data_IF_214324767198
#
_entry.id   IF_214324767198
#
_cell.length_a   1.000
_cell.length_b   1.000
_cell.length_c   1.000
_cell.angle_alpha   90.00
_cell.angle_beta   90.00
_cell.angle_gamma   90.00
#
_symmetry.space_group_name_H-M   'P 1'
#
loop_
_entity.id
_entity.type
_entity.pdbx_description
1 polymer ?
#
# COMPACT_ATOMS: atom_id res chain seq x y z
N UNK A 1 13.74 -8.83 6.85
CA UNK A 1 13.42 -8.43 5.37
C UNK A 1 14.66 -8.77 4.07
N UNK A 2 14.32 -9.53 3.37
CA UNK A 2 15.47 -9.44 2.64
C UNK A 2 16.27 -8.65 1.64
N UNK A 3 17.03 -8.44 0.96
CA UNK A 3 17.68 -7.23 0.07
C UNK A 3 16.65 -6.76 -0.76
N UNK A 4 15.90 -7.09 -1.66
CA UNK A 4 15.43 -6.50 -2.23
C UNK A 4 14.16 -5.92 -2.23
N UNK A 5 13.73 -6.02 -0.77
CA UNK A 5 12.70 -4.80 -0.02
C UNK A 5 13.43 -3.28 0.38
N UNK A 6 14.27 -3.81 0.96
CA UNK A 6 15.37 -2.67 1.21
C UNK A 6 15.19 -1.88 0.56
N UNK A 7 16.13 -2.61 -0.78
CA UNK A 7 16.20 -1.48 -2.29
C UNK A 7 15.20 -0.86 -2.75
N UNK A 8 13.85 -1.38 -2.35
CA UNK A 8 12.04 -0.93 -3.02
C UNK A 8 12.50 0.43 -1.63
N UNK A 9 12.35 0.42 -0.64
CA UNK A 9 12.28 1.78 0.48
C UNK A 9 13.49 2.60 -0.05
N UNK A 10 14.59 2.71 -0.24
CA UNK A 10 15.98 3.19 -0.18
C UNK A 10 15.54 4.14 -1.59
N UNK A 11 15.16 3.34 -2.90
CA UNK A 11 14.38 4.30 -3.96
C UNK A 11 13.47 5.36 -3.68
N UNK A 12 11.65 4.48 -2.67
CA UNK A 12 10.40 5.02 -2.64
C UNK A 12 11.22 6.19 -1.46
N UNK A 13 12.46 6.24 -0.73
CA UNK A 13 12.71 7.35 0.01
C UNK A 13 13.56 8.48 -0.78
N UNK A 14 13.84 8.04 -1.40
CA UNK A 14 14.93 9.09 -3.14
C UNK A 14 13.69 10.21 -3.45
N UNK A 15 12.01 9.27 -3.53
CA UNK A 15 11.25 10.50 -4.08
C UNK A 15 10.94 9.49 -5.67
N UNK A 16 11.19 8.40 -5.66
CA UNK A 16 10.96 7.43 -6.82
C UNK A 16 9.22 6.88 -6.85
N UNK A 17 8.31 6.61 -7.67
CA UNK A 17 7.38 6.41 -7.70
C UNK A 17 6.97 4.74 -7.97
N UNK A 18 6.00 4.03 -7.30
CA UNK A 18 6.15 2.99 -7.56
C UNK A 18 6.54 2.21 -9.57
N UNK A 19 5.84 2.66 -10.01
CA UNK A 19 6.06 2.54 -11.99
C UNK A 19 7.87 2.75 -11.81
N UNK A 20 8.55 3.84 -11.62
CA UNK A 20 9.48 4.35 -11.61
C UNK A 20 10.87 3.61 -10.74
N UNK A 21 10.41 2.87 -9.59
CA UNK A 21 10.93 1.50 -8.89
C UNK A 21 11.21 0.50 -9.85
N UNK A 22 9.72 -0.12 -10.25
CA UNK A 22 9.69 -0.73 -10.87
C UNK A 22 10.53 -1.05 -12.77
N UNK A 23 11.05 -0.07 -13.07
CA UNK A 23 11.56 0.33 -14.55
C UNK A 23 12.57 0.38 -14.01
N UNK A 24 12.86 1.01 -12.84
CA UNK A 24 14.61 1.16 -12.21
C UNK A 24 15.13 0.10 -11.88
N UNK A 25 14.77 -1.34 -11.96
CA UNK A 25 14.90 -2.36 -11.11
C UNK A 25 14.81 -3.87 -11.95
N UNK A 26 13.75 -3.12 -13.29
CA UNK A 26 13.45 -4.29 -14.00
C UNK A 26 12.62 -5.40 -13.40
N UNK A 27 11.47 -4.73 -12.78
CA UNK A 27 10.56 -5.83 -11.67
C UNK A 27 9.36 -5.31 -11.93
N UNK A 28 8.22 -6.73 -11.63
CA UNK A 28 6.75 -5.86 -12.44
C UNK A 28 6.47 -4.40 -11.52
N UNK A 29 5.18 -3.74 -10.98
CA UNK A 29 4.56 -3.15 -11.07
C UNK A 29 4.04 -3.76 -9.25
N UNK A 30 3.26 -5.13 -9.66
CA UNK A 30 2.83 -6.14 -8.47
C UNK A 30 3.87 -6.29 -7.55
N UNK A 31 5.12 -6.76 -7.98
CA UNK A 31 6.21 -7.27 -7.29
C UNK A 31 6.54 -5.57 -5.99
N UNK A 32 7.00 -4.91 -7.16
CA UNK A 32 6.91 -3.22 -6.19
C UNK A 32 6.13 -3.06 -4.97
N UNK A 33 4.42 -3.30 -5.28
CA UNK A 33 3.62 -3.27 -4.60
C UNK A 33 3.78 -3.54 -3.79
N UNK A 34 3.53 -5.26 -3.79
CA UNK A 34 4.32 -6.17 -2.45
C UNK A 34 5.17 -5.89 -1.89
N UNK A 35 6.78 -5.25 -2.30
CA UNK A 35 7.34 -4.87 -1.68
C UNK A 35 6.89 -3.58 -0.40
N UNK A 36 6.11 -2.15 -0.98
CA UNK A 36 6.04 -1.62 -0.86
C UNK A 36 4.52 -1.94 0.71
N UNK A 37 3.60 -3.13 0.26
CA UNK A 37 2.64 -3.58 1.36
C UNK A 37 3.59 -4.15 2.79
N UNK A 38 4.64 -5.04 2.33
CA UNK A 38 5.56 -5.35 3.33
C UNK A 38 5.98 -4.40 4.43
N UNK A 39 6.75 -3.63 3.73
CA UNK A 39 7.11 -2.04 4.36
C UNK A 39 6.13 -1.75 5.42
N UNK A 40 5.16 -1.17 4.66
CA UNK A 40 4.37 -1.01 5.66
C UNK A 40 3.42 -1.71 6.90
N UNK A 41 3.38 -2.93 6.75
CA UNK A 41 3.27 -3.93 7.95
C UNK A 41 4.15 -3.82 9.18
N UNK A 42 5.40 -3.75 8.58
CA UNK A 42 6.80 -4.05 9.42
C UNK A 42 6.96 -2.52 10.06
N UNK A 43 5.97 -1.66 9.69
CA UNK A 43 6.46 -0.41 10.57
C UNK A 43 7.21 0.68 9.76
N UNK A 44 7.62 0.25 8.67
CA UNK A 44 8.39 1.47 7.84
C UNK A 44 7.91 2.57 8.07
N UNK A 45 8.54 3.54 7.73
CA UNK A 45 8.27 5.14 7.47
C UNK A 45 7.89 5.17 6.15
N UNK A 46 6.27 4.74 5.40
CA UNK A 46 5.68 4.86 4.43
C UNK A 46 4.96 6.19 4.16
N UNK A 47 5.72 7.21 3.21
CA UNK A 47 4.41 8.35 3.04
C UNK A 47 3.40 7.84 2.33
N UNK A 48 2.19 7.20 2.84
CA UNK A 48 0.74 7.38 2.64
C UNK A 48 0.15 7.90 1.46
N UNK A 49 0.43 9.52 1.53
CA UNK A 49 -0.24 10.59 0.63
C UNK A 49 0.68 10.11 -0.93
N UNK A 50 2.04 9.41 -0.83
CA UNK A 50 2.70 9.47 -2.08
C UNK A 50 1.96 7.97 -3.01
N UNK A 51 1.06 7.25 -2.30
CA UNK A 51 0.42 6.26 -2.43
C UNK A 51 -1.01 6.18 -3.11
N UNK A 52 -1.66 7.15 -2.27
CA UNK A 52 -2.84 7.58 -2.23
C UNK A 52 -3.71 8.64 -2.16
N UNK A 53 -4.27 9.18 -2.37
CA UNK A 53 -5.01 10.85 -1.82
C UNK A 53 -5.49 10.41 -0.49
N UNK A 54 -5.25 11.75 0.37
CA UNK A 54 -5.73 11.08 1.88
C UNK A 54 -7.15 10.89 2.11
N UNK A 55 -7.64 11.79 1.09
CA UNK A 55 -9.72 11.70 1.81
C UNK A 55 -9.85 10.48 0.77
N UNK A 56 -9.47 9.68 -0.11
CA UNK A 56 -9.31 7.95 -0.51
C UNK A 56 -8.84 7.17 0.40
N UNK A 57 -7.60 7.44 1.03
CA UNK A 57 -7.31 6.51 2.07
C UNK A 57 -8.55 6.87 3.25
N UNK A 58 -8.75 7.71 3.46
CA UNK A 58 -9.79 7.75 4.75
C UNK A 58 -11.38 7.23 4.15
N UNK A 59 -11.46 7.21 3.01
CA UNK A 59 -13.49 6.43 2.60
C UNK A 59 -13.04 4.85 2.33
N UNK A 60 -12.04 4.69 2.39
CA UNK A 60 -11.39 3.34 2.75
C UNK A 60 -10.87 2.48 3.95
N UNK A 61 -10.38 3.10 4.74
CA UNK A 61 -10.19 2.88 5.90
C UNK A 61 -11.96 2.70 6.83
N UNK A 62 -12.81 3.72 6.51
CA UNK A 62 -13.92 3.89 6.94
C UNK A 62 -14.59 2.48 6.46
N UNK A 63 -14.58 2.04 5.23
CA UNK A 63 -15.44 1.27 4.79
C UNK A 63 -15.01 -0.65 5.51
N UNK A 64 -13.45 -0.54 5.68
CA UNK A 64 -12.76 -1.52 6.22
C UNK A 64 -13.44 -1.64 7.86
N UNK A 65 -14.04 -0.70 8.36
CA UNK A 65 -14.33 -0.69 9.45
C UNK A 65 -15.75 -1.27 9.71
N UNK A 66 -16.80 -0.32 8.72
CA UNK A 66 -17.61 -0.40 8.35
C UNK A 66 -18.40 -2.15 8.01
N UNK A 67 -17.33 -2.74 7.60
CA UNK A 67 -17.87 -4.07 6.58
C UNK A 67 -16.95 -4.83 7.98
N UNK A 68 -16.63 -4.11 8.93
CA UNK A 68 -15.89 -5.33 9.58
C UNK A 68 -14.61 -6.10 9.12
N UNK A 69 -14.15 -6.02 7.72
CA UNK A 69 -13.50 -7.04 7.40
C UNK A 69 -11.95 -6.74 7.06
N UNK A 70 -10.73 -7.52 7.00
CA UNK A 70 -9.50 -7.27 6.50
C UNK A 70 -9.79 -7.49 4.73
N UNK A 71 -10.73 -8.46 4.62
CA UNK A 71 -10.83 -8.47 2.87
C UNK A 71 -11.09 -7.59 1.85
N UNK A 72 -9.59 -7.21 0.48
CA UNK A 72 -9.55 -5.88 -0.10
C UNK A 72 -11.05 -6.41 -1.66
N UNK A 73 -11.44 -7.51 -1.54
CA UNK A 73 -12.19 -8.02 -2.64
C UNK A 73 -13.04 -6.86 -2.31
N UNK A 74 -14.28 -7.06 -1.10
CA UNK A 74 -15.33 -6.49 -0.87
C UNK A 74 -15.12 -5.07 -0.98
N UNK A 75 -13.48 -4.53 -0.43
CA UNK A 75 -13.74 -3.04 -0.51
C UNK A 75 -13.41 -2.98 -2.23
N UNK A 76 -12.82 -3.32 -3.04
CA UNK A 76 -12.36 -2.46 -4.43
C UNK A 76 -13.85 -2.33 -4.99
N UNK A 77 -14.58 -3.98 -4.73
CA UNK A 77 -15.77 -3.63 -5.44
C UNK A 77 -16.61 -2.72 -5.37
N UNK A 78 -16.71 -2.46 -4.02
CA UNK A 78 -17.88 -1.04 -3.39
C UNK A 78 -17.26 0.09 -4.38
N UNK A 79 -16.46 0.41 -4.38
CA UNK A 79 -15.31 1.64 -5.46
C UNK A 79 -16.09 1.46 -6.56
N UNK A 80 -16.68 0.15 -7.09
CA UNK A 80 -16.45 0.09 -8.63
C UNK A 80 -15.26 0.27 -9.58
N UNK A 81 -14.09 -0.04 -9.69
CA UNK A 81 -12.85 0.16 -10.27
C UNK A 81 -12.32 1.74 -9.49
N UNK A 82 -12.86 2.41 -8.84
CA UNK A 82 -12.20 3.68 -7.90
C UNK A 82 -10.88 3.44 -7.50
N UNK A 83 -10.88 2.54 -6.72
CA UNK A 83 -9.85 1.72 -5.78
C UNK A 83 -9.25 0.69 -6.36
N UNK A 84 -7.73 0.20 -7.09
CA UNK A 84 -7.19 -0.92 -6.68
C UNK A 84 -7.07 -1.43 -5.65
N UNK A 85 -6.74 -3.08 -6.06
CA UNK A 85 -6.57 -3.68 -5.32
C UNK A 85 -4.72 -3.69 -3.97
N UNK A 86 -4.38 -2.74 -4.80
CA UNK A 86 -2.77 -2.08 -4.16
C UNK A 86 -3.12 -1.55 -3.44
N UNK A 87 -3.76 -0.20 -3.91
CA UNK A 87 -4.72 1.04 -2.99
C UNK A 87 -5.10 0.01 -1.75
N UNK A 88 -6.10 -0.88 -1.59
CA UNK A 88 -6.81 -1.17 -0.99
C UNK A 88 -5.62 -2.56 0.67
N UNK A 89 -4.73 -2.85 -0.46
CA UNK A 89 -3.59 -3.54 0.96
C UNK A 89 -3.02 -2.61 1.38
N UNK A 90 -2.50 -1.41 1.20
CA UNK A 90 -1.41 -0.66 1.30
C UNK A 90 -2.28 -0.12 2.66
N UNK A 91 -3.74 0.34 2.45
CA UNK A 91 -4.36 1.08 3.39
C UNK A 91 -4.63 0.11 4.72
N UNK A 92 -5.28 -1.27 4.15
CA UNK A 92 -5.40 -2.45 4.93
C UNK A 92 -3.70 -2.70 5.72
N UNK A 93 -2.79 -2.81 5.35
CA UNK A 93 -1.22 -3.15 5.90
C UNK A 93 -1.40 -1.56 6.97
N UNK A 94 -1.95 -0.73 6.66
CA UNK A 94 -1.39 0.74 7.46
C UNK A 94 -2.20 0.43 8.74
N UNK A 95 -3.39 0.20 8.40
CA UNK A 95 -4.55 -0.01 9.59
C UNK A 95 -4.60 -1.15 10.66
N UNK A 96 -3.56 -2.61 10.20
CA UNK A 96 -3.46 -3.73 10.90
C UNK A 96 -2.44 -3.41 11.87
N UNK A 97 -1.11 -1.98 10.77
CA UNK A 97 0.14 -1.42 11.72
C UNK A 97 -0.59 -0.82 12.79
N UNK A 98 -1.22 -0.01 12.94
CA UNK A 98 -1.72 0.90 14.06
C UNK A 98 -2.36 0.40 15.09
N UNK A 99 -3.45 -0.95 14.56
CA UNK A 99 -3.88 -1.78 15.85
C UNK A 99 -3.41 -2.80 16.39
N UNK A 100 -1.64 -2.71 16.01
CA UNK A 100 -0.97 -3.48 17.15
C UNK A 100 0.46 -2.37 18.29
N UNK A 101 -0.48 -1.22 18.27
CA UNK A 101 0.29 -0.14 19.00
C UNK A 101 -0.36 0.29 20.03
#
# INVERSE_FOLDING_TARGET
MGGTVETTYKLFKQGLSIDEIAKSRNLTISTISGHIEALIRDGREIEMDRLLDAAKREEIEKLFEKLNTVNTSPIVEHFRGRVSYDEAKFVRAFMLRQAQT
#
